data_IF_763186973699
#
_entry.id   IF_763186973699
#
_cell.length_a   1.000
_cell.length_b   1.000
_cell.length_c   1.000
_cell.angle_alpha   90.00
_cell.angle_beta   90.00
_cell.angle_gamma   90.00
#
_symmetry.space_group_name_H-M   'P 1'
#
loop_
_entity.id
_entity.type
_entity.pdbx_description
1 polymer ?
#
# COMPACT_ATOMS: atom_id res chain seq x y z
N UNK A 1 -51.76 22.69 56.30
CA UNK A 1 -52.05 22.50 54.59
C UNK A 1 -50.98 22.27 53.63
N UNK A 2 -50.88 20.92 53.30
CA UNK A 2 -51.28 20.43 52.39
C UNK A 2 -50.84 21.12 51.20
N UNK A 3 -50.31 20.68 49.60
CA UNK A 3 -50.03 19.93 48.96
C UNK A 3 -48.79 19.38 48.65
N UNK A 4 -48.55 18.34 48.02
CA UNK A 4 -47.03 18.20 47.67
C UNK A 4 -46.60 17.73 46.04
N UNK A 5 -45.17 17.14 45.70
CA UNK A 5 -45.37 16.29 44.54
C UNK A 5 -46.16 16.94 43.23
N UNK A 6 -45.45 17.61 42.58
CA UNK A 6 -45.50 17.94 40.36
C UNK A 6 -44.34 18.70 39.80
N UNK A 7 -44.05 18.58 39.44
CA UNK A 7 -43.68 19.17 38.20
C UNK A 7 -42.41 18.76 37.69
N UNK A 8 -41.85 17.92 37.27
CA UNK A 8 -42.04 17.64 35.51
C UNK A 8 -40.78 18.47 35.38
N UNK A 9 -39.49 17.98 35.57
CA UNK A 9 -38.58 17.35 34.19
C UNK A 9 -38.75 18.62 33.34
N UNK A 10 -37.54 19.08 33.05
CA UNK A 10 -37.54 20.05 32.07
C UNK A 10 -35.78 20.38 31.92
N UNK A 11 -35.24 19.62 31.21
CA UNK A 11 -33.60 20.03 30.31
C UNK A 11 -32.50 19.54 31.13
N UNK A 12 -32.50 18.20 31.19
CA UNK A 12 -31.44 17.13 31.42
C UNK A 12 -31.32 17.02 29.74
N UNK A 13 -31.15 18.02 28.92
CA UNK A 13 -30.96 16.89 27.30
C UNK A 13 -29.56 17.95 27.09
N UNK A 14 -28.76 18.33 27.67
CA UNK A 14 -27.42 18.35 27.22
C UNK A 14 -27.17 16.86 26.38
N UNK A 15 -27.41 16.49 25.16
CA UNK A 15 -26.77 15.26 24.47
C UNK A 15 -25.28 16.48 24.08
N UNK A 16 -24.17 16.26 24.90
CA UNK A 16 -23.21 15.94 24.80
C UNK A 16 -23.05 14.49 24.03
N UNK A 17 -22.65 14.83 22.70
CA UNK A 17 -22.38 13.77 22.02
C UNK A 17 -20.61 13.40 22.02
N UNK A 18 -20.84 12.67 23.14
CA UNK A 18 -19.52 12.12 23.09
C UNK A 18 -19.03 11.60 22.30
N UNK A 19 -18.71 11.71 21.10
CA UNK A 19 -17.67 11.07 19.73
C UNK A 19 -16.68 10.62 20.66
N UNK A 20 -16.90 9.24 21.30
CA UNK A 20 -16.12 8.25 21.85
C UNK A 20 -14.85 7.70 20.45
N UNK A 21 -13.76 8.26 20.92
CA UNK A 21 -12.64 7.98 20.07
C UNK A 21 -12.26 6.64 20.47
N UNK A 22 -13.60 6.15 20.41
CA UNK A 22 -13.44 4.35 20.62
C UNK A 22 -11.99 4.26 20.02
N UNK A 23 -10.73 4.18 20.05
CA UNK A 23 -9.46 3.84 20.06
C UNK A 23 -9.80 2.61 18.95
N UNK A 24 -9.21 2.82 17.63
CA UNK A 24 -9.82 2.35 16.36
C UNK A 24 -9.05 1.32 16.41
N UNK A 25 -8.60 -0.40 16.93
CA UNK A 25 -7.94 -1.49 17.35
C UNK A 25 -7.82 -1.34 15.49
N UNK A 26 -8.44 -1.69 14.41
CA UNK A 26 -8.68 -1.79 13.71
C UNK A 26 -7.71 -0.84 12.72
N UNK A 27 -7.55 0.21 12.45
CA UNK A 27 -6.82 1.42 11.92
C UNK A 27 -5.33 1.18 12.66
N UNK A 28 -5.05 0.88 14.21
CA UNK A 28 -3.91 0.27 14.65
C UNK A 28 -3.25 -0.12 13.85
N UNK A 29 -3.91 -1.66 13.70
CA UNK A 29 -3.63 -2.79 13.19
C UNK A 29 -2.92 -2.66 11.94
N UNK A 30 -3.56 -1.52 11.08
CA UNK A 30 -3.54 -1.63 9.69
C UNK A 30 -2.13 -1.06 9.72
N UNK A 31 -2.00 0.04 10.59
CA UNK A 31 -0.94 1.05 10.59
C UNK A 31 0.26 0.65 10.69
N UNK A 32 -0.02 -0.60 11.79
CA UNK A 32 1.68 -1.11 12.28
C UNK A 32 1.70 -2.49 11.57
N UNK A 33 0.60 -3.01 10.76
CA UNK A 33 1.20 -3.40 9.07
C UNK A 33 1.72 -2.72 8.04
N UNK A 34 1.80 -1.67 7.92
CA UNK A 34 1.89 0.20 7.11
C UNK A 34 3.66 -0.11 7.83
N UNK A 35 3.99 -0.08 8.71
CA UNK A 35 5.26 -0.17 9.11
C UNK A 35 5.52 -0.79 9.14
N UNK A 36 5.36 -1.87 9.65
CA UNK A 36 6.35 -3.17 9.28
C UNK A 36 6.74 -3.49 8.02
N UNK A 37 5.57 -3.31 6.82
CA UNK A 37 5.89 -2.99 5.21
C UNK A 37 7.10 -2.14 4.78
N UNK A 38 7.05 -1.16 5.57
CA UNK A 38 7.70 0.10 5.25
C UNK A 38 9.41 -0.79 5.76
N UNK A 39 9.51 -1.09 7.16
CA UNK A 39 10.60 -1.79 7.99
C UNK A 39 10.94 -2.69 6.73
N UNK A 40 10.14 -3.48 6.19
CA UNK A 40 10.46 -5.09 5.25
C UNK A 40 11.55 -4.37 4.14
N UNK A 41 10.55 -2.90 3.69
CA UNK A 41 11.08 -2.78 2.35
C UNK A 41 12.55 -2.21 2.46
N UNK A 42 12.92 -1.18 3.69
CA UNK A 42 13.98 -0.94 3.66
C UNK A 42 15.00 -2.08 3.98
N UNK A 43 14.80 -3.15 4.55
CA UNK A 43 15.70 -4.28 4.95
C UNK A 43 16.09 -4.84 3.38
N UNK A 44 15.27 -4.57 2.27
CA UNK A 44 14.84 -5.48 1.26
C UNK A 44 15.80 -4.79 0.53
N UNK A 45 16.02 -3.34 0.40
CA UNK A 45 16.84 -2.10 -0.22
C UNK A 45 18.08 -2.54 0.34
N UNK A 46 18.20 -2.94 1.52
CA UNK A 46 19.69 -3.03 2.03
C UNK A 46 20.34 -4.09 1.78
N UNK A 47 19.40 -5.47 1.56
CA UNK A 47 20.15 -6.57 1.02
C UNK A 47 19.96 -6.59 -0.39
N UNK A 48 19.68 -5.74 -1.09
CA UNK A 48 19.76 -6.18 -2.55
C UNK A 48 20.88 -4.80 -2.78
N UNK A 49 21.07 -3.85 -2.36
CA UNK A 49 22.34 -3.04 -2.17
C UNK A 49 23.76 -4.06 -1.85
N UNK A 50 23.74 -4.77 -1.17
CA UNK A 50 24.20 -5.44 -0.05
C UNK A 50 25.07 -6.81 -0.87
N UNK A 51 24.44 -7.08 -2.12
CA UNK A 51 24.41 -8.00 -2.73
C UNK A 51 25.01 -7.92 -4.07
N UNK A 52 24.72 -6.26 -4.89
CA UNK A 52 25.05 -5.73 -5.44
C UNK A 52 26.81 -5.95 -5.39
N UNK A 53 27.12 -5.78 -4.00
CA UNK A 53 28.17 -4.72 -3.18
C UNK A 53 29.19 -5.63 -3.48
N UNK A 54 28.87 -7.05 -3.23
CA UNK A 54 29.45 -8.60 -2.78
C UNK A 54 29.87 -9.25 -4.66
N UNK A 55 28.85 -8.89 -5.35
CA UNK A 55 28.93 -9.15 -6.88
C UNK A 55 30.12 -8.46 -7.96
N UNK A 56 30.04 -6.62 -7.33
CA UNK A 56 30.88 -5.91 -7.50
C UNK A 56 32.25 -6.18 -7.10
N UNK A 57 32.60 -6.26 -5.83
CA UNK A 57 33.92 -6.78 -5.27
C UNK A 57 34.27 -8.23 -5.94
N UNK A 58 33.73 -8.88 -6.08
CA UNK A 58 34.05 -10.84 -6.57
C UNK A 58 34.47 -10.15 -8.38
N UNK A 59 33.66 -9.49 -9.01
CA UNK A 59 33.87 -9.27 -10.77
C UNK A 59 35.31 -8.58 -10.72
N UNK A 60 35.45 -7.78 -9.77
CA UNK A 60 37.02 -6.93 -9.24
C UNK A 60 37.82 -7.92 -9.75
N UNK A 61 37.63 -8.62 -8.33
CA UNK A 61 38.94 -9.84 -7.56
C UNK A 61 39.31 -10.85 -8.72
N UNK A 62 38.33 -10.71 -9.83
CA UNK A 62 38.00 -12.06 -11.04
C UNK A 62 38.87 -11.42 -11.96
N UNK A 63 39.20 -9.65 -12.20
CA UNK A 63 39.76 -8.93 -13.04
C UNK A 63 38.67 -8.56 -14.34
N UNK A 64 37.37 -9.12 -13.86
CA UNK A 64 35.98 -9.48 -14.80
C UNK A 64 35.46 -7.55 -15.10
N UNK A 65 36.20 -6.93 -15.19
CA UNK A 65 36.28 -4.91 -15.55
C UNK A 65 34.28 -5.29 -16.24
N UNK A 66 34.71 -5.66 -17.53
CA UNK A 66 33.12 -5.55 -17.75
C UNK A 66 31.75 -6.53 -17.20
N UNK A 67 31.63 -7.21 -16.48
CA UNK A 67 30.53 -7.40 -15.12
C UNK A 67 30.71 -6.40 -14.12
N UNK A 68 32.06 -6.17 -13.88
CA UNK A 68 32.11 -5.17 -12.70
C UNK A 68 30.79 -3.42 -13.17
N UNK A 69 31.85 -3.56 -14.18
CA UNK A 69 30.54 -2.23 -15.24
C UNK A 69 28.96 -2.88 -15.34
N UNK A 70 28.50 -3.65 -15.49
CA UNK A 70 27.29 -3.51 -15.77
C UNK A 70 26.35 -3.96 -14.40
N UNK A 71 27.11 -4.61 -13.82
CA UNK A 71 27.02 -4.53 -11.78
C UNK A 71 26.01 -3.03 -11.48
N UNK A 72 26.89 -2.14 -11.74
CA UNK A 72 27.18 -0.83 -11.27
C UNK A 72 26.21 -0.01 -12.17
N UNK A 73 25.78 -0.11 -13.17
CA UNK A 73 24.72 0.34 -14.30
C UNK A 73 23.63 -0.02 -13.08
N UNK A 74 23.48 -2.21 -13.18
CA UNK A 74 21.82 -1.97 -12.32
C UNK A 74 21.68 -1.89 -11.03
N UNK A 75 22.97 -1.58 -10.04
CA UNK A 75 23.09 -0.73 -8.95
C UNK A 75 22.41 0.67 -9.24
N UNK A 76 22.51 1.60 -10.13
CA UNK A 76 22.13 3.08 -10.58
C UNK A 76 20.54 2.90 -10.81
N UNK A 77 20.31 2.04 -12.02
CA UNK A 77 18.90 1.79 -12.21
C UNK A 77 18.13 0.99 -11.46
N UNK A 78 18.96 0.67 -9.74
CA UNK A 78 17.96 0.41 -8.86
C UNK A 78 17.59 1.15 -7.75
N UNK A 79 18.87 2.10 -7.59
CA UNK A 79 18.06 3.46 -6.32
C UNK A 79 17.60 4.75 -7.26
N UNK A 80 17.89 4.71 -8.37
CA UNK A 80 17.26 6.15 -9.48
C UNK A 80 15.55 5.34 -9.74
N UNK A 81 15.27 4.32 -9.93
CA UNK A 81 14.31 3.97 -10.66
C UNK A 81 13.52 2.99 -9.98
N UNK A 82 13.62 2.59 -9.21
CA UNK A 82 13.34 1.12 -8.28
C UNK A 82 13.47 0.20 -9.06
N UNK A 83 14.19 0.32 -9.91
CA UNK A 83 13.75 -1.21 -11.37
C UNK A 83 14.84 -2.22 -10.45
N UNK A 84 13.97 -3.08 -10.45
CA UNK A 84 14.73 -4.48 -9.51
C UNK A 84 15.80 -5.09 -10.39
N UNK A 85 17.09 -5.55 -10.32
CA UNK A 85 17.39 -6.43 -11.70
C UNK A 85 16.76 -8.03 -11.82
N UNK A 86 16.24 -8.21 -12.59
CA UNK A 86 16.15 -9.18 -13.17
C UNK A 86 17.17 -10.64 -12.80
N UNK A 87 18.46 -10.27 -12.58
CA UNK A 87 19.84 -11.04 -11.65
C UNK A 87 19.90 -11.34 -10.16
N UNK A 88 18.64 -10.99 -9.32
CA UNK A 88 18.30 -10.68 -7.92
C UNK A 88 18.16 -12.25 -7.77
N UNK A 89 18.65 -13.25 -6.56
CA UNK A 89 18.15 -14.24 -6.28
C UNK A 89 17.37 -14.17 -6.27
N UNK A 90 16.54 -15.59 -5.95
CA UNK A 90 14.89 -15.62 -5.55
C UNK A 90 14.74 -15.63 -4.50
N UNK A 91 15.40 -15.85 -3.22
CA UNK A 91 15.21 -15.33 -2.08
C UNK A 91 14.33 -13.90 -1.28
N UNK A 92 15.84 -13.05 -2.48
CA UNK A 92 15.19 -11.99 -2.37
C UNK A 92 13.89 -10.86 -3.02
N UNK A 93 14.02 -11.83 -3.93
CA UNK A 93 12.64 -12.03 -4.67
C UNK A 93 11.15 -12.00 -4.06
N UNK A 94 11.44 -12.93 -3.19
CA UNK A 94 10.52 -13.48 -2.22
C UNK A 94 9.96 -12.57 -0.93
N UNK A 95 11.16 -12.26 -0.56
CA UNK A 95 10.84 -11.38 1.15
C UNK A 95 10.39 -10.42 0.78
N UNK A 96 10.41 -9.63 -0.66
CA UNK A 96 9.34 -8.55 -1.17
C UNK A 96 7.78 -8.79 -1.47
N UNK A 97 7.81 -9.98 -1.93
CA UNK A 97 6.52 -10.73 -2.69
C UNK A 97 5.96 -10.73 -0.95
N UNK A 98 6.90 -11.68 -0.20
CA UNK A 98 5.87 -12.19 0.76
C UNK A 98 5.25 -10.44 1.83
N UNK A 99 6.47 -9.88 2.05
CA UNK A 99 5.95 -8.44 2.72
C UNK A 99 4.92 -7.77 1.93
N UNK A 100 4.39 -7.80 0.45
CA UNK A 100 3.61 -7.43 0.12
C UNK A 100 1.98 -8.12 0.52
N UNK A 101 1.72 -9.05 0.21
CA UNK A 101 1.17 -10.04 0.55
C UNK A 101 0.70 -10.52 1.88
N UNK A 102 1.41 -9.89 2.66
CA UNK A 102 1.26 -9.81 4.63
C UNK A 102 0.18 -8.32 4.21
N UNK A 103 0.77 -7.28 3.84
CA UNK A 103 -0.07 -5.80 3.80
C UNK A 103 -1.15 -6.25 3.11
N UNK A 104 -1.18 -6.81 1.89
CA UNK A 104 -2.72 -6.79 1.28
C UNK A 104 -3.48 -7.53 2.48
N UNK A 105 -3.43 -8.70 2.89
CA UNK A 105 -3.77 -9.59 3.94
C UNK A 105 -4.51 -8.50 5.07
N UNK A 106 -3.74 -7.57 5.68
CA UNK A 106 -3.96 -6.83 6.16
C UNK A 106 -4.80 -5.70 6.17
N UNK A 107 -4.91 -5.16 5.05
CA UNK A 107 -6.12 -4.65 4.29
C UNK A 107 -6.82 -5.04 4.26
N UNK A 108 -7.03 -6.41 3.59
CA UNK A 108 -8.41 -6.87 3.19
C UNK A 108 -8.98 -7.82 4.43
N UNK A 109 -8.10 -7.78 5.88
CA UNK A 109 -9.04 -7.95 7.51
C UNK A 109 -9.56 -6.66 7.53
N UNK A 110 -8.91 -5.39 7.87
CA UNK A 110 -9.60 -4.28 7.82
C UNK A 110 -10.85 -4.08 7.21
N UNK A 111 -11.10 -4.26 5.80
CA UNK A 111 -12.11 -4.01 5.45
C UNK A 111 -13.32 -4.72 6.24
N UNK A 112 -13.01 -6.02 6.22
CA UNK A 112 -14.00 -6.72 6.29
C UNK A 112 -14.31 -6.66 7.99
N UNK A 113 -13.46 -6.28 9.21
CA UNK A 113 -13.92 -5.66 10.05
C UNK A 113 -14.54 -4.50 10.30
N UNK A 114 -14.33 -3.29 9.37
CA UNK A 114 -14.90 -2.29 9.26
C UNK A 114 -16.50 -2.60 8.57
N UNK A 115 -16.00 -3.39 7.55
CA UNK A 115 -17.41 -3.46 7.41
C UNK A 115 -18.73 -4.18 8.46
N UNK A 116 -18.41 -5.56 9.30
CA UNK A 116 -18.75 -5.75 10.44
C UNK A 116 -19.53 -4.69 11.61
N UNK A 117 -18.49 -3.95 11.30
CA UNK A 117 -18.91 -2.61 12.68
C UNK A 117 -19.95 -2.00 12.02
N UNK A 118 -20.08 -2.03 10.21
CA UNK A 118 -21.15 -0.89 9.75
C UNK A 118 -20.87 0.43 9.49
N UNK A 119 -19.39 0.43 9.52
CA UNK A 119 -18.08 1.54 9.31
C UNK A 119 -17.92 1.50 7.88
N UNK A 120 -18.98 1.52 7.15
CA UNK A 120 -18.95 1.39 5.71
C UNK A 120 -18.07 2.70 5.15
N UNK A 121 -17.90 3.93 5.01
CA UNK A 121 -16.77 5.05 5.01
C UNK A 121 -15.41 4.63 5.49
N UNK A 122 -15.38 4.00 6.32
CA UNK A 122 -13.71 3.41 6.48
C UNK A 122 -13.19 2.57 5.72
N UNK A 123 -14.56 1.52 5.27
CA UNK A 123 -14.07 0.21 4.54
C UNK A 123 -13.64 0.72 3.37
N UNK A 124 -14.61 1.37 2.71
CA UNK A 124 -14.42 2.17 1.12
C UNK A 124 -13.40 2.89 0.82
N UNK A 125 -12.51 3.66 1.94
CA UNK A 125 -11.41 4.52 2.23
C UNK A 125 -10.27 3.61 2.38
N UNK A 126 -10.13 2.20 3.12
CA UNK A 126 -9.35 1.31 2.86
C UNK A 126 -9.40 0.58 1.70
N UNK A 127 -10.31 0.24 1.10
CA UNK A 127 -10.53 -0.24 -0.26
C UNK A 127 -9.66 0.19 -1.51
N UNK A 128 -9.79 1.76 -1.36
CA UNK A 128 -9.14 2.65 -2.55
C UNK A 128 -8.26 2.46 -1.97
N UNK A 129 -7.27 2.18 -1.00
CA UNK A 129 -5.87 2.41 -0.61
C UNK A 129 -5.08 1.11 -1.30
N UNK A 130 -5.84 0.27 -1.17
CA UNK A 130 -5.88 -1.47 -1.20
C UNK A 130 -5.39 -1.14 -2.75
N UNK A 131 -6.33 -1.08 -3.86
CA UNK A 131 -6.41 -0.68 -4.54
C UNK A 131 -5.47 0.17 -5.35
N UNK A 132 -4.76 1.03 -5.08
CA UNK A 132 -3.66 1.60 -5.27
C UNK A 132 -2.36 0.91 -4.89
N UNK A 133 -2.61 0.25 -3.86
CA UNK A 133 -1.28 -0.13 -3.79
C UNK A 133 -1.28 -1.55 -4.48
N UNK A 134 -2.20 -2.21 -5.16
CA UNK A 134 -2.34 -3.04 -5.70
C UNK A 134 -1.60 -2.53 -7.28
N UNK A 135 -1.86 -1.31 -7.45
CA UNK A 135 -1.94 -0.83 -9.01
C UNK A 135 -0.32 -0.16 -8.56
N UNK A 136 0.38 0.20 -7.67
CA UNK A 136 1.55 0.36 -7.75
C UNK A 136 2.60 -0.70 -7.67
N UNK A 137 1.77 -1.90 -6.81
CA UNK A 137 3.03 -3.46 -7.82
C UNK A 137 2.83 -3.22 -8.62
N UNK A 138 1.86 -3.93 -9.34
CA UNK A 138 1.44 -3.86 -10.79
C UNK A 138 2.40 -3.02 -12.03
N UNK A 139 2.70 -1.76 -11.29
CA UNK A 139 3.58 -0.64 -12.56
C UNK A 139 5.04 -0.89 -11.85
N UNK A 140 5.55 -1.30 -11.19
CA UNK A 140 6.78 -1.67 -10.28
C UNK A 140 7.61 -3.03 -10.84
N UNK A 141 6.58 -4.15 -10.67
CA UNK A 141 6.65 -5.27 -11.71
C UNK A 141 6.75 -5.17 -13.67
N UNK A 142 6.70 -3.69 -14.13
CA UNK A 142 6.62 -3.90 -15.16
C UNK A 142 5.70 -4.38 -16.10
N UNK A 143 4.17 -4.28 -15.71
CA UNK A 143 2.96 -5.15 -16.49
C UNK A 143 2.59 -3.73 -17.07
N UNK A 144 2.86 -3.08 -18.66
CA UNK A 144 2.06 -1.97 -19.08
C UNK A 144 0.91 -1.76 -19.26
N UNK A 145 0.41 -3.38 -18.91
CA UNK A 145 -1.38 -3.19 -19.14
C UNK A 145 -2.17 -2.20 -18.28
N UNK A 146 -1.41 -2.18 -16.92
CA UNK A 146 -2.45 -1.09 -15.56
C UNK A 146 -2.35 0.58 -16.33
N UNK A 147 -1.46 0.80 -17.11
CA UNK A 147 -1.44 2.18 -17.14
C UNK A 147 -2.15 2.76 -18.25
N UNK A 148 -2.79 1.99 -18.59
CA UNK A 148 -3.63 2.11 -19.74
C UNK A 148 -5.11 2.07 -19.48
N UNK A 149 -5.29 2.00 -18.19
CA UNK A 149 -7.09 1.27 -18.12
C UNK A 149 -8.14 2.35 -17.52
N UNK A 150 -6.86 3.95 -16.95
CA UNK A 150 -7.36 5.13 -16.56
C UNK A 150 -7.24 6.07 -17.74
N UNK A 151 -8.08 5.68 -18.80
CA UNK A 151 -7.86 6.95 -19.94
C UNK A 151 -9.65 7.24 -19.98
N UNK A 152 -10.06 8.64 -19.91
CA UNK A 152 -11.50 8.74 -19.82
C UNK A 152 -11.84 8.37 -20.81
N UNK A 153 -13.03 7.63 -21.29
CA UNK A 153 -13.55 7.08 -21.84
C UNK A 153 -14.00 8.27 -23.06
N UNK A 154 -13.62 8.21 -23.99
CA UNK A 154 -13.49 8.83 -25.11
C UNK A 154 -14.85 8.37 -26.00
N UNK A 155 -16.25 9.34 -25.64
CA UNK A 155 -17.35 9.09 -26.27
C UNK A 155 -17.24 9.24 -27.84
N UNK A 156 -16.91 8.53 -28.45
CA UNK A 156 -16.80 8.29 -30.38
C UNK A 156 -18.32 9.32 -30.32
N UNK A 157 -18.33 10.92 -30.85
CA UNK A 157 -19.33 10.99 -31.88
C UNK A 157 -20.18 10.13 -32.48
N UNK A 158 -21.60 10.67 -32.80
CA UNK A 158 -22.30 9.77 -33.75
C UNK A 158 -21.92 10.07 -34.92
N UNK A 159 -22.02 9.42 -35.91
CA UNK A 159 -21.46 9.56 -37.55
C UNK A 159 -22.85 9.86 -37.89
N UNK A 160 -23.04 11.01 -38.22
CA UNK A 160 -24.25 11.26 -39.00
C UNK A 160 -24.10 11.54 -40.52
N UNK A 161 -24.51 10.47 -40.69
CA UNK A 161 -25.02 10.17 -42.63
C UNK A 161 -25.72 11.80 -43.29
N UNK A 162 -25.02 12.21 -43.76
CA UNK A 162 -25.91 13.10 -44.73
C UNK A 162 -26.47 12.46 -46.11
N UNK A 163 -27.17 12.34 -46.38
CA UNK A 163 -27.89 12.50 -47.40
C UNK A 163 -27.51 13.35 -48.83
#
# INVERSE_FOLDING_TARGET
MRYPLLCLALLFNLFACVAFAQDDAVAKNLDAAKDRYDKALREWYTSVSNWLDQREEAARKESNNKTAELIKLDRQAFLDKDETPESLPNPLKQDISDARKTLIAAYETAIKEYTKASKDTEATAVEKELAAFKAKIAVSNGDPSVASSTQPRRLTSPKWKSI
#
